data_IF_863190753680
#
_entry.id   IF_863190753680
#
_cell.length_a   1.000
_cell.length_b   1.000
_cell.length_c   1.000
_cell.angle_alpha   90.00
_cell.angle_beta   90.00
_cell.angle_gamma   90.00
#
_symmetry.space_group_name_H-M   'P 1'
#
loop_
_entity.id
_entity.type
_entity.pdbx_description
1 polymer ?
#
# COMPACT_ATOMS: atom_id res chain seq x y z
N UNK A 1 -18.07 -4.28 -10.95
CA UNK A 1 -17.09 -3.87 -10.14
C UNK A 1 -16.18 -4.69 -9.50
N UNK A 2 -15.01 -4.73 -9.29
CA UNK A 2 -13.71 -5.53 -8.39
C UNK A 2 -14.86 -5.36 -7.15
N UNK A 3 -14.20 -6.29 -6.18
CA UNK A 3 -14.95 -6.59 -4.71
C UNK A 3 -13.97 -5.80 -3.90
N UNK A 4 -15.02 -4.51 -3.02
CA UNK A 4 -13.89 -4.12 -2.15
C UNK A 4 -13.36 -4.54 -1.61
N UNK A 5 -11.72 -4.64 -1.16
CA UNK A 5 -11.19 -5.45 0.25
C UNK A 5 -11.68 -4.80 1.35
N UNK A 6 -11.21 -5.89 2.28
CA UNK A 6 -11.54 -4.73 3.62
C UNK A 6 -10.04 -3.56 3.77
N UNK A 7 -9.26 -3.96 3.44
CA UNK A 7 -7.69 -3.10 3.69
C UNK A 7 -7.63 -1.91 2.41
N UNK A 8 -8.91 -1.74 1.72
CA UNK A 8 -9.15 -0.56 0.93
C UNK A 8 -9.97 0.15 2.10
N UNK A 9 -10.84 -0.47 2.54
CA UNK A 9 -12.01 0.12 3.39
C UNK A 9 -11.30 0.85 4.37
N UNK A 10 -10.46 0.27 5.26
CA UNK A 10 -9.21 0.68 6.27
C UNK A 10 -8.73 2.10 5.57
N UNK A 11 -8.14 1.98 4.66
CA UNK A 11 -7.09 2.74 4.34
C UNK A 11 -7.64 4.27 3.98
N UNK A 12 -8.83 3.81 3.05
CA UNK A 12 -10.31 5.06 2.99
C UNK A 12 -10.91 5.77 3.62
N UNK A 13 -11.25 4.84 4.84
CA UNK A 13 -11.17 5.17 6.63
C UNK A 13 -10.51 5.67 7.09
N UNK A 14 -9.03 5.58 6.89
CA UNK A 14 -8.25 6.66 8.15
C UNK A 14 -8.09 7.92 8.11
N UNK A 15 -8.04 8.47 8.94
CA UNK A 15 -7.95 10.34 9.11
C UNK A 15 -6.15 10.61 8.79
N UNK A 16 -5.21 9.32 8.64
CA UNK A 16 -3.77 9.64 8.36
C UNK A 16 -3.39 8.29 7.84
N UNK A 17 -2.52 8.32 6.72
CA UNK A 17 -2.32 6.73 5.60
C UNK A 17 -0.87 7.21 5.12
N UNK A 18 -0.08 6.20 4.57
CA UNK A 18 1.41 6.88 4.20
C UNK A 18 1.12 6.03 2.64
N UNK A 19 1.74 6.84 1.93
CA UNK A 19 1.95 6.11 0.36
C UNK A 19 3.42 6.41 0.42
N UNK A 20 3.65 4.75 -0.09
CA UNK A 20 5.34 3.89 -0.20
C UNK A 20 5.26 3.66 -1.98
N UNK A 21 6.40 4.05 -2.28
CA UNK A 21 6.34 3.37 -3.59
C UNK A 21 5.53 3.73 -4.85
N UNK A 22 6.37 4.75 -5.39
CA UNK A 22 5.63 5.42 -6.59
C UNK A 22 6.17 4.78 -8.03
N UNK A 23 7.09 4.02 -8.28
CA UNK A 23 7.86 3.72 -9.59
C UNK A 23 8.14 2.51 -9.54
N UNK A 24 8.05 1.77 -10.75
CA UNK A 24 8.40 0.16 -11.08
C UNK A 24 9.86 0.41 -11.62
N UNK A 25 10.49 1.64 -11.85
CA UNK A 25 12.05 1.70 -12.17
C UNK A 25 12.78 0.62 -10.85
N UNK A 26 13.50 0.17 -11.06
CA UNK A 26 14.52 -0.17 -9.73
C UNK A 26 15.68 0.14 -9.94
N UNK A 27 16.09 1.40 -11.15
CA UNK A 27 17.54 2.29 -11.10
C UNK A 27 17.06 3.11 -10.02
N UNK A 28 15.66 3.84 -9.58
CA UNK A 28 15.43 4.73 -8.60
C UNK A 28 16.03 4.43 -7.20
N UNK A 29 16.53 5.79 -7.00
CA UNK A 29 16.33 5.68 -5.74
C UNK A 29 15.14 5.41 -4.73
N UNK A 30 14.40 5.43 -4.63
CA UNK A 30 13.08 5.53 -4.25
C UNK A 30 12.31 4.23 -4.28
N UNK A 31 12.96 2.99 -4.92
CA UNK A 31 12.56 1.65 -5.54
C UNK A 31 13.21 0.81 -4.30
N UNK A 32 14.66 1.23 -3.96
CA UNK A 32 15.16 0.41 -2.97
C UNK A 32 15.31 0.63 -1.70
N UNK A 33 14.72 1.75 -1.52
CA UNK A 33 14.65 1.71 0.25
C UNK A 33 12.80 1.86 0.53
N UNK A 34 11.95 1.15 -0.47
CA UNK A 34 10.52 0.86 -0.11
C UNK A 34 10.55 0.17 0.73
N UNK A 35 11.45 -1.21 1.12
CA UNK A 35 11.64 -2.00 2.04
C UNK A 35 11.53 -1.45 3.44
N UNK A 36 12.64 -0.90 3.42
CA UNK A 36 12.87 -0.01 5.04
C UNK A 36 11.87 0.70 5.44
N UNK A 37 11.28 1.34 4.29
CA UNK A 37 10.41 2.54 5.07
C UNK A 37 9.54 1.32 5.72
N UNK A 38 8.78 0.47 4.67
CA UNK A 38 7.73 -0.85 5.45
C UNK A 38 8.33 -0.98 6.44
N UNK A 39 9.56 -1.45 6.61
CA UNK A 39 9.80 -1.61 8.32
C UNK A 39 9.66 -0.76 8.85
N UNK A 40 9.88 0.47 9.09
CA UNK A 40 9.93 1.52 9.74
C UNK A 40 8.45 1.98 10.13
N UNK A 41 7.48 1.97 8.85
CA UNK A 41 6.26 1.80 8.98
C UNK A 41 5.67 1.00 9.99
N UNK A 42 5.63 -0.18 9.79
CA UNK A 42 5.87 -1.40 11.09
C UNK A 42 5.83 -1.01 12.11
N UNK A 43 7.06 -0.36 12.66
CA UNK A 43 7.28 -0.36 14.07
C UNK A 43 7.12 0.97 14.81
N UNK A 44 6.88 1.98 13.90
CA UNK A 44 6.02 3.09 13.92
C UNK A 44 4.06 2.74 13.86
N UNK A 45 3.65 1.64 14.23
CA UNK A 45 2.55 1.12 13.57
C UNK A 45 1.39 2.04 12.87
N UNK A 46 1.94 2.39 11.68
CA UNK A 46 1.35 3.62 10.51
C UNK A 46 0.15 2.58 10.27
N UNK A 47 -1.49 3.00 10.78
CA UNK A 47 -2.22 2.51 10.40
C UNK A 47 -2.96 1.55 9.20
N UNK A 48 -1.89 2.32 7.99
CA UNK A 48 -2.96 2.37 6.35
C UNK A 48 -1.81 2.95 5.97
N UNK A 49 -1.48 1.73 5.10
CA UNK A 49 0.06 1.90 3.58
C UNK A 49 -0.93 1.75 2.50
N UNK A 50 -0.28 2.00 1.83
CA UNK A 50 -0.67 1.93 0.01
C UNK A 50 0.73 1.65 -1.00
N UNK A 51 1.06 1.35 -1.86
CA UNK A 51 1.88 1.03 -2.68
C UNK A 51 1.12 1.42 -3.93
N UNK A 52 1.92 2.07 -4.75
CA UNK A 52 1.04 2.24 -6.83
C UNK A 52 1.62 0.97 -6.84
N UNK A 53 0.92 0.63 -7.84
CA UNK A 53 0.93 -0.95 -8.49
C UNK A 53 1.65 -1.02 -9.20
N UNK A 54 2.86 -2.07 -8.83
CA UNK A 54 3.65 -2.02 -9.26
C UNK A 54 5.42 -1.44 -8.85
N UNK A 55 5.16 -0.92 -7.65
CA UNK A 55 6.55 -0.26 -6.88
C UNK A 55 7.15 -1.15 -6.15
N UNK A 56 6.05 -2.45 -6.36
CA UNK A 56 6.83 -3.59 -5.09
C UNK A 56 7.36 -4.44 -6.04
N UNK A 57 8.60 -5.05 -5.29
CA UNK A 57 9.35 -6.50 -5.76
C UNK A 57 8.76 -7.27 -4.83
N UNK A 58 9.70 -8.39 -5.04
CA UNK A 58 9.52 -9.74 -4.43
C UNK A 58 9.56 -9.68 -3.05
N UNK A 59 10.72 -9.01 -2.58
CA UNK A 59 11.33 -8.85 -1.32
C UNK A 59 9.70 -8.15 -0.43
N UNK A 60 9.55 -7.21 -1.06
CA UNK A 60 8.60 -6.16 -0.54
C UNK A 60 7.22 -7.17 -0.41
N UNK A 61 7.04 -7.69 -1.47
CA UNK A 61 5.29 -8.87 -1.34
C UNK A 61 5.56 -9.67 -0.31
N UNK A 62 6.37 -10.29 0.00
CA UNK A 62 6.30 -11.26 0.93
C UNK A 62 6.70 -10.78 2.14
N UNK A 63 7.54 -9.40 2.81
CA UNK A 63 7.44 -8.87 3.62
C UNK A 63 6.31 -8.62 4.33
N UNK A 64 5.27 -7.86 2.90
CA UNK A 64 3.93 -7.54 3.30
C UNK A 64 3.06 -8.65 3.75
N UNK A 65 2.90 -9.87 3.08
CA UNK A 65 2.61 -10.78 3.67
C UNK A 65 2.37 -11.65 4.83
N UNK A 66 3.72 -11.40 5.10
CA UNK A 66 4.15 -11.74 6.57
C UNK A 66 3.89 -11.32 7.75
N UNK A 67 3.89 -9.51 7.98
CA UNK A 67 4.12 -8.84 8.81
C UNK A 67 2.87 -7.68 8.33
N UNK A 68 2.22 -7.13 7.40
CA UNK A 68 1.35 -6.45 7.35
C UNK A 68 0.24 -6.32 6.66
N UNK A 69 -0.38 -7.73 5.85
CA UNK A 69 -1.83 -8.41 4.99
C UNK A 69 -2.55 -7.19 5.64
N UNK A 70 -2.87 -7.16 6.97
CA UNK A 70 -4.03 -6.25 6.93
C UNK A 70 -4.14 -4.71 7.05
N UNK A 71 -3.28 -4.38 6.62
CA UNK A 71 -3.03 -2.71 6.17
C UNK A 71 -2.72 -2.28 5.24
N UNK A 72 -1.34 -3.04 4.40
CA UNK A 72 -0.76 -2.60 3.21
C UNK A 72 -1.99 -3.01 1.53
N UNK A 73 -2.39 -1.88 1.07
CA UNK A 73 -2.73 -1.82 -0.27
C UNK A 73 -1.51 -2.33 -0.96
N UNK A 74 -1.28 -3.48 -1.70
CA UNK A 74 -0.28 -3.42 -2.80
C UNK A 74 -1.02 -4.18 -4.40
N UNK A 75 0.06 -4.36 -5.25
CA UNK A 75 -0.69 -5.10 -6.61
C UNK A 75 -2.10 -4.04 -6.67
N UNK A 76 -2.97 -4.74 -7.82
CA UNK A 76 -3.92 -4.59 -8.36
C UNK A 76 -4.38 -3.29 -8.93
N UNK A 77 -5.77 -2.55 -9.11
CA UNK A 77 -5.82 -1.60 -9.87
C UNK A 77 -5.22 -0.12 -8.88
N UNK A 78 -4.94 1.06 -9.37
CA UNK A 78 -4.77 2.34 -8.36
C UNK A 78 -5.99 2.75 -7.83
N UNK A 79 -5.84 2.66 -6.33
CA UNK A 79 -6.69 3.82 -5.55
C UNK A 79 -6.86 4.54 -5.57
N UNK A 80 -5.85 5.41 -5.89
CA UNK A 80 -6.27 7.06 -6.32
C UNK A 80 -7.30 7.35 -7.31
N UNK A 81 -7.74 6.32 -8.54
CA UNK A 81 -8.23 5.91 -9.45
C UNK A 81 -9.65 5.43 -8.92
N UNK A 82 -10.04 4.30 -7.94
CA UNK A 82 -10.67 3.73 -7.46
C UNK A 82 -11.55 4.56 -6.40
N UNK A 83 -10.72 5.56 -5.84
CA UNK A 83 -10.98 6.12 -4.12
C UNK A 83 -12.51 6.23 -4.21
N UNK A 84 -12.85 7.30 -5.11
CA UNK A 84 -14.49 7.69 -5.00
C UNK A 84 -15.73 6.50 -5.05
N UNK A 85 -15.18 5.58 -6.10
CA UNK A 85 -16.35 4.30 -6.03
C UNK A 85 -16.52 3.34 -4.55
N UNK A 86 -14.45 3.63 -3.73
CA UNK A 86 -14.82 2.81 -2.01
C UNK A 86 -15.40 3.74 -1.81
N UNK A 87 -15.06 5.20 -1.21
CA UNK A 87 -16.10 5.95 -0.36
C UNK A 87 -17.21 6.18 -0.45
N UNK A 88 -18.14 5.93 -1.55
CA UNK A 88 -19.48 5.59 -1.59
C UNK A 88 -19.75 4.56 -1.20
N UNK A 89 -19.21 3.48 -0.65
CA UNK A 89 -19.47 2.01 -0.14
C UNK A 89 -19.45 2.41 1.38
N UNK A 90 -18.32 3.38 1.55
CA UNK A 90 -18.19 3.51 3.03
C UNK A 90 -19.48 4.03 4.40
#
# INVERSE_FOLDING_TARGET
MAAISPVQKTFLGQPFFAVIGASKDTSKFGTKVTLGILQQAKELDVPALWLQPGAEDEAVVEYIKENLADRVIYGGPCILVQGDDIRSSL
#
